data_IF_476972878011
#
_entry.id   IF_476972878011
#
_cell.length_a   1.000
_cell.length_b   1.000
_cell.length_c   1.000
_cell.angle_alpha   90.00
_cell.angle_beta   90.00
_cell.angle_gamma   90.00
#
_symmetry.space_group_name_H-M   'P 1'
#
loop_
_entity.id
_entity.type
_entity.pdbx_description
1 polymer ?
#
# COMPACT_ATOMS: atom_id res chain seq x y z
N UNK A 1 18.27 31.88 5.95
CA UNK A 1 17.52 31.87 4.93
C UNK A 1 17.08 30.37 4.84
N UNK A 2 16.28 29.58 5.69
CA UNK A 2 16.35 28.42 5.44
C UNK A 2 14.64 27.95 6.18
N UNK A 3 13.93 29.03 6.73
CA UNK A 3 12.70 28.68 7.70
C UNK A 3 11.17 27.98 6.61
N UNK A 4 11.12 28.86 5.17
CA UNK A 4 10.42 28.41 4.65
C UNK A 4 9.66 26.97 3.97
N UNK A 5 10.78 26.39 3.78
CA UNK A 5 11.19 24.66 3.40
C UNK A 5 11.19 23.82 4.42
N UNK A 6 11.39 23.85 6.16
CA UNK A 6 11.26 23.17 6.59
C UNK A 6 9.92 23.47 7.62
N UNK A 7 9.18 24.51 7.00
CA UNK A 7 7.33 25.01 7.55
C UNK A 7 6.61 23.97 6.56
N UNK A 8 7.17 24.22 5.40
CA UNK A 8 6.24 23.37 4.66
C UNK A 8 6.79 21.97 4.49
N UNK A 9 7.40 21.44 4.87
CA UNK A 9 8.27 19.86 5.41
C UNK A 9 6.87 20.06 6.69
N UNK A 10 6.69 20.16 7.55
CA UNK A 10 6.17 20.01 9.02
C UNK A 10 4.65 20.21 8.84
N UNK A 11 4.12 21.33 7.68
CA UNK A 11 2.56 21.22 7.16
C UNK A 11 1.81 20.13 6.41
N UNK A 12 3.10 19.89 5.72
CA UNK A 12 2.39 18.48 4.79
C UNK A 12 2.44 16.82 5.55
N UNK A 13 3.55 17.24 6.57
CA UNK A 13 3.70 15.72 7.35
C UNK A 13 2.45 15.90 8.16
N UNK A 14 2.09 17.17 8.96
CA UNK A 14 0.85 17.13 10.36
C UNK A 14 -0.53 16.58 9.58
N UNK A 15 -0.52 17.66 7.85
CA UNK A 15 -1.73 17.25 7.04
C UNK A 15 -1.50 16.03 6.54
N UNK A 16 -0.57 15.27 6.35
CA UNK A 16 -0.78 13.58 6.38
C UNK A 16 -0.95 12.91 7.50
N UNK A 17 -0.64 13.80 8.76
CA UNK A 17 -0.86 12.64 10.06
C UNK A 17 -2.66 12.60 9.86
N UNK A 18 -3.37 13.84 9.71
CA UNK A 18 -4.71 14.31 10.61
C UNK A 18 -5.70 13.86 9.09
N UNK A 19 -4.73 13.48 7.45
CA UNK A 19 -5.94 12.48 6.94
C UNK A 19 -5.78 10.88 7.21
N UNK A 20 -5.11 10.24 8.22
CA UNK A 20 -5.09 9.05 8.30
C UNK A 20 -5.42 8.88 9.97
N UNK A 21 -5.86 10.04 10.96
CA UNK A 21 -6.23 9.64 12.31
C UNK A 21 -7.49 8.81 11.52
N UNK A 22 -7.80 7.87 11.86
CA UNK A 22 -8.98 6.84 12.32
C UNK A 22 -9.87 6.68 12.68
N UNK A 23 -9.99 8.30 13.66
CA UNK A 23 -11.08 8.82 14.81
C UNK A 23 -12.71 9.64 13.95
N UNK A 24 -11.99 9.30 12.40
CA UNK A 24 -13.35 10.23 12.01
C UNK A 24 -13.85 9.72 10.85
N UNK A 25 -14.06 7.92 10.91
CA UNK A 25 -14.94 7.37 10.17
C UNK A 25 -16.61 7.32 10.85
N UNK A 26 -17.62 8.65 10.55
CA UNK A 26 -19.13 8.70 10.58
C UNK A 26 -18.95 8.43 9.26
N UNK A 27 -19.87 7.15 8.67
CA UNK A 27 -19.79 6.91 7.27
C UNK A 27 -21.53 7.71 7.23
N UNK A 28 -21.43 9.06 6.73
CA UNK A 28 -22.71 9.28 6.25
C UNK A 28 -23.02 8.95 4.69
N UNK A 29 -23.68 8.25 4.29
CA UNK A 29 -24.21 7.60 3.24
C UNK A 29 -24.92 8.61 2.26
N UNK A 30 -24.18 9.35 1.08
CA UNK A 30 -25.35 9.87 0.05
C UNK A 30 -25.62 8.71 -1.06
N UNK A 31 -27.16 8.85 -0.93
CA UNK A 31 -28.08 8.28 -1.74
C UNK A 31 -27.92 8.93 -3.57
N UNK A 32 -28.05 7.72 -4.03
CA UNK A 32 -28.02 7.94 -5.48
C UNK A 32 -29.08 8.32 -5.65
N UNK A 33 -28.72 9.06 -7.02
CA UNK A 33 -30.25 9.21 -8.34
C UNK A 33 -29.94 9.25 -9.54
N UNK A 34 -30.18 8.51 -10.12
CA UNK A 34 -30.38 8.23 -11.86
C UNK A 34 -30.95 9.40 -12.54
N UNK A 35 -30.51 9.61 -13.59
CA UNK A 35 -31.04 9.64 -15.04
C UNK A 35 -30.20 9.62 -16.16
N UNK A 36 -30.70 9.09 -17.09
CA UNK A 36 -30.15 8.68 -18.27
C UNK A 36 -30.00 9.90 -19.88
N UNK A 37 -29.02 9.67 -20.35
CA UNK A 37 -28.62 9.54 -21.67
C UNK A 37 -29.67 10.36 -22.68
N UNK A 38 -29.68 10.44 -23.87
CA UNK A 38 -28.02 10.61 -24.80
C UNK A 38 -28.02 11.77 -25.96
N UNK A 39 -26.82 12.14 -26.43
CA UNK A 39 -27.19 12.41 -28.10
C UNK A 39 -25.35 12.25 -28.80
N UNK A 40 -25.66 11.84 -29.72
CA UNK A 40 -24.62 11.08 -30.89
C UNK A 40 -23.67 11.66 -31.46
N UNK A 41 -22.30 11.37 -31.98
CA UNK A 41 -22.06 11.35 -33.72
C UNK A 41 -21.24 12.49 -33.85
N UNK A 42 -20.18 12.00 -34.57
CA UNK A 42 -19.21 13.07 -35.12
C UNK A 42 -17.90 12.76 -35.37
N UNK A 43 -17.50 11.56 -36.37
CA UNK A 43 -16.26 10.83 -36.68
C UNK A 43 -15.35 11.56 -37.39
N UNK A 44 -14.08 11.68 -36.87
CA UNK A 44 -12.63 10.85 -38.21
C UNK A 44 -11.52 11.48 -37.53
N UNK A 45 -10.92 10.65 -36.79
CA UNK A 45 -9.86 9.22 -37.83
C UNK A 45 -8.19 10.46 -38.26
N UNK A 46 -7.27 9.83 -37.72
CA UNK A 46 -6.35 9.61 -38.59
C UNK A 46 -5.28 9.40 -37.29
N UNK A 47 -5.25 8.14 -36.91
CA UNK A 47 -4.37 7.28 -37.48
C UNK A 47 -2.59 7.42 -36.77
N UNK A 48 -2.36 6.64 -35.77
CA UNK A 48 -1.02 6.03 -35.89
C UNK A 48 -1.03 4.45 -35.08
N UNK A 49 -1.23 3.57 -35.07
CA UNK A 49 -0.61 2.14 -34.28
C UNK A 49 0.48 1.84 -34.91
N UNK A 50 1.32 0.72 -34.60
CA UNK A 50 1.29 0.51 -32.85
C UNK A 50 2.70 0.12 -32.77
N UNK A 51 2.92 0.86 -31.57
CA UNK A 51 3.94 0.17 -30.82
C UNK A 51 4.04 -0.90 -30.19
N UNK A 52 4.25 -2.27 -30.78
CA UNK A 52 3.70 -3.49 -30.43
C UNK A 52 5.23 -3.79 -29.44
N UNK A 53 5.33 -3.33 -28.79
CA UNK A 53 5.72 -3.72 -27.42
C UNK A 53 4.85 -4.59 -26.79
N UNK A 54 4.72 -5.75 -27.29
CA UNK A 54 4.29 -6.66 -26.51
C UNK A 54 5.20 -7.22 -25.32
N UNK A 55 5.07 -6.67 -24.28
CA UNK A 55 5.90 -6.63 -22.87
C UNK A 55 5.05 -8.11 -22.61
N UNK A 56 6.16 -9.14 -22.60
CA UNK A 56 6.21 -10.26 -21.88
C UNK A 56 5.01 -10.17 -21.21
N UNK A 57 4.32 -10.27 -20.43
CA UNK A 57 3.55 -10.40 -19.29
C UNK A 57 4.22 -10.95 -18.12
N UNK A 58 4.82 -9.82 -17.81
CA UNK A 58 5.42 -9.55 -16.16
C UNK A 58 4.45 -9.99 -15.46
N UNK A 59 4.27 -11.21 -14.83
CA UNK A 59 3.44 -11.27 -13.70
C UNK A 59 4.14 -10.30 -12.29
N UNK A 60 3.62 -8.88 -12.78
CA UNK A 60 3.49 -8.19 -11.65
C UNK A 60 2.26 -8.23 -11.15
N UNK A 61 1.93 -7.80 -10.02
CA UNK A 61 0.90 -7.95 -9.02
C UNK A 61 0.50 -7.01 -9.80
N UNK A 62 -1.33 -6.81 -9.72
CA UNK A 62 -2.08 -6.23 -10.24
C UNK A 62 -2.74 -5.82 -11.64
N UNK A 63 -2.18 -6.71 -12.64
CA UNK A 63 -2.38 -6.95 -14.29
C UNK A 63 -2.44 -5.84 -14.88
N UNK A 64 -2.90 -5.42 -15.98
CA UNK A 64 -3.28 -4.06 -16.55
C UNK A 64 -3.54 -3.07 -15.70
N UNK A 65 -4.85 -2.98 -14.51
CA UNK A 65 -4.91 -2.28 -14.05
C UNK A 65 -3.72 -1.17 -13.43
N UNK A 66 -2.44 -2.01 -12.66
CA UNK A 66 -1.66 -1.31 -12.35
C UNK A 66 0.00 -1.23 -12.90
N UNK A 67 -0.58 -1.86 -14.62
CA UNK A 67 0.93 -1.71 -15.35
C UNK A 67 1.57 -0.40 -15.19
N UNK A 68 0.65 0.75 -15.55
CA UNK A 68 1.41 1.46 -15.58
C UNK A 68 2.18 2.87 -14.21
N UNK A 69 1.49 1.92 -12.75
CA UNK A 69 2.11 2.11 -11.90
C UNK A 69 3.81 1.16 -11.42
N UNK A 70 3.38 -0.58 -12.13
CA UNK A 70 4.70 -1.04 -12.34
C UNK A 70 5.68 -0.74 -13.01
N UNK A 71 5.54 -0.23 -14.15
CA UNK A 71 6.56 0.32 -14.98
C UNK A 71 7.30 1.76 -14.51
N UNK A 72 6.43 2.79 -13.63
CA UNK A 72 6.90 3.90 -13.22
C UNK A 72 7.56 3.53 -11.65
N UNK A 73 7.33 2.30 -11.24
CA UNK A 73 8.26 2.03 -10.00
C UNK A 73 9.63 1.02 -10.32
N UNK A 74 9.61 0.08 -11.47
CA UNK A 74 10.74 -0.27 -12.03
C UNK A 74 11.68 0.86 -13.09
N UNK A 75 11.10 1.90 -13.31
CA UNK A 75 11.58 3.18 -13.54
C UNK A 75 12.57 3.78 -12.38
N UNK A 76 11.90 4.16 -11.19
CA UNK A 76 12.62 4.60 -9.99
C UNK A 76 13.55 3.18 -9.40
N UNK A 77 13.89 2.01 -9.75
CA UNK A 77 14.35 0.85 -9.47
C UNK A 77 16.04 1.55 -9.89
N UNK A 78 15.87 1.96 -11.40
CA UNK A 78 17.07 2.08 -12.00
C UNK A 78 17.75 3.81 -12.00
N UNK A 79 16.41 4.61 -11.68
CA UNK A 79 16.84 6.09 -11.46
C UNK A 79 15.55 6.67 -10.76
N UNK A 80 16.38 7.80 -9.70
CA UNK A 80 15.22 8.41 -9.04
C UNK A 80 15.06 9.87 -9.45
N UNK A 81 14.29 9.84 -10.62
CA UNK A 81 13.88 11.58 -11.41
C UNK A 81 12.63 12.19 -10.90
N UNK A 82 12.88 12.83 -10.90
CA UNK A 82 11.66 14.16 -10.51
C UNK A 82 10.78 13.91 -11.82
N UNK A 83 11.30 14.03 -12.69
CA UNK A 83 10.27 13.29 -13.67
C UNK A 83 9.34 12.00 -13.36
N UNK A 84 10.00 10.76 -13.02
CA UNK A 84 9.93 9.86 -12.83
C UNK A 84 8.51 9.62 -11.86
N UNK A 85 9.41 10.51 -10.39
CA UNK A 85 8.00 10.59 -9.40
C UNK A 85 6.75 11.14 -9.33
N UNK A 86 6.99 12.31 -10.37
CA UNK A 86 5.81 13.33 -11.12
C UNK A 86 4.70 12.33 -11.84
N UNK A 87 5.21 11.53 -12.57
CA UNK A 87 4.33 10.42 -13.35
C UNK A 87 3.77 9.74 -12.44
N UNK A 88 4.79 9.32 -11.45
CA UNK A 88 4.05 8.25 -10.60
C UNK A 88 2.98 9.04 -9.61
N UNK A 89 3.00 9.94 -8.89
CA UNK A 89 1.79 10.58 -8.05
C UNK A 89 0.81 10.77 -8.81
N UNK A 90 1.39 11.77 -10.36
CA UNK A 90 0.04 11.48 -11.59
C UNK A 90 -1.03 10.41 -11.56
N UNK A 91 -0.41 9.15 -11.71
CA UNK A 91 -0.91 7.86 -12.00
C UNK A 91 -1.52 7.03 -10.76
N UNK A 92 -1.54 7.38 -9.36
CA UNK A 92 -1.72 7.45 -8.41
C UNK A 92 -2.86 7.64 -7.93
N UNK A 93 -2.80 9.49 -8.22
CA UNK A 93 -4.29 10.14 -8.52
C UNK A 93 -4.86 9.39 -9.56
N UNK A 94 -4.97 9.30 -10.79
CA UNK A 94 -5.69 8.96 -11.60
C UNK A 94 -6.21 7.18 -11.02
N UNK A 95 -5.47 6.47 -10.37
CA UNK A 95 -5.98 5.08 -10.05
C UNK A 95 -6.81 5.37 -8.69
N UNK A 96 -6.89 6.32 -7.91
CA UNK A 96 -7.52 7.31 -6.47
C UNK A 96 -8.64 7.26 -6.83
N UNK A 97 -8.91 8.27 -8.04
CA UNK A 97 -9.94 8.47 -9.01
C UNK A 97 -10.66 7.35 -9.76
N UNK A 98 -10.34 6.17 -10.10
CA UNK A 98 -11.02 5.66 -10.75
C UNK A 98 -11.46 4.67 -10.23
N UNK A 99 -11.11 4.25 -8.84
CA UNK A 99 -11.26 3.41 -8.04
C UNK A 99 -11.44 3.78 -6.39
N UNK A 100 -12.63 4.99 -6.59
CA UNK A 100 -12.96 5.31 -4.88
C UNK A 100 -13.86 4.71 -4.04
N UNK A 101 -14.31 3.58 -4.64
CA UNK A 101 -15.50 2.14 -4.20
C UNK A 101 -15.10 1.19 -3.21
N UNK A 102 -13.29 1.32 -3.40
CA UNK A 102 -13.17 0.21 -2.27
C UNK A 102 -12.03 1.13 -1.66
N UNK A 103 -12.15 0.91 0.04
CA UNK A 103 -11.84 1.55 1.25
C UNK A 103 -10.21 0.71 1.05
N UNK A 104 -9.87 -0.45 0.62
CA UNK A 104 -8.61 -0.72 0.91
C UNK A 104 -7.68 -0.48 -0.28
N UNK A 105 -8.31 -0.72 -1.18
CA UNK A 105 -7.36 0.14 -2.25
C UNK A 105 -7.42 1.52 -2.23
N UNK A 106 -8.24 2.20 -1.63
CA UNK A 106 -8.01 3.70 -1.76
C UNK A 106 -6.32 4.07 -0.67
N UNK A 107 -6.69 3.20 0.46
CA UNK A 107 -5.70 3.05 1.43
C UNK A 107 -4.72 2.85 1.19
N UNK A 108 -4.36 1.92 0.48
CA UNK A 108 -3.39 1.19 0.01
C UNK A 108 -2.60 2.79 -1.50
N UNK A 109 -3.30 3.08 -1.86
CA UNK A 109 -3.10 4.55 -3.01
C UNK A 109 -2.42 5.49 -2.07
N UNK A 110 -3.43 5.75 -1.11
CA UNK A 110 -2.43 6.90 -0.04
C UNK A 110 -1.60 6.57 0.61
N UNK A 111 -0.92 5.32 1.21
CA UNK A 111 0.16 5.28 1.76
C UNK A 111 1.27 5.12 0.10
N UNK A 112 1.29 4.48 -0.98
CA UNK A 112 2.15 4.71 -2.22
C UNK A 112 2.12 6.43 -2.59
N UNK A 113 1.08 7.14 -2.18
CA UNK A 113 1.04 8.76 -2.41
C UNK A 113 2.20 9.40 -1.49
N UNK A 114 2.15 8.95 0.04
CA UNK A 114 2.96 9.39 0.81
C UNK A 114 4.39 9.20 0.89
N UNK A 115 4.66 8.10 0.22
CA UNK A 115 6.13 7.62 0.15
C UNK A 115 6.44 8.10 -1.23
N UNK A 116 5.61 8.43 -2.33
CA UNK A 116 6.12 9.36 -3.62
C UNK A 116 6.71 10.55 -2.92
N UNK A 117 5.31 11.36 -1.84
CA UNK A 117 6.03 12.64 -1.71
C UNK A 117 6.98 12.19 -1.07
N UNK A 118 7.75 11.80 -0.24
CA UNK A 118 8.78 11.69 0.39
C UNK A 118 10.29 11.74 -0.26
N UNK A 119 10.17 10.57 -1.57
CA UNK A 119 10.69 10.41 -2.23
C UNK A 119 10.89 11.88 -3.15
N UNK A 120 9.46 12.46 -3.63
CA UNK A 120 10.28 13.55 -4.20
C UNK A 120 11.14 14.79 -3.19
N UNK A 121 10.30 15.27 -2.07
CA UNK A 121 11.50 15.87 -1.23
C UNK A 121 13.22 15.10 -1.09
N UNK A 122 13.25 14.17 -0.92
CA UNK A 122 14.93 13.52 -0.65
C UNK A 122 15.43 12.83 -1.87
N UNK A 123 14.80 12.64 -2.70
CA UNK A 123 15.59 12.02 -3.84
C UNK A 123 16.62 10.78 -4.09
N UNK A 124 17.87 11.58 -4.28
CA UNK A 124 19.00 10.42 -3.92
C UNK A 124 19.33 10.74 -2.69
N UNK A 125 18.87 11.36 -1.66
CA UNK A 125 19.16 11.11 0.13
C UNK A 125 17.88 10.70 0.33
N UNK A 126 16.68 9.85 -0.16
CA UNK A 126 15.95 9.26 0.67
C UNK A 126 16.36 7.95 0.88
N UNK A 127 15.74 7.76 1.80
CA UNK A 127 16.69 6.44 2.86
C UNK A 127 16.68 5.33 1.77
N UNK A 128 17.41 4.02 2.30
CA UNK A 128 17.81 2.87 1.16
C UNK A 128 16.43 1.98 1.10
N UNK A 129 15.50 1.73 1.95
CA UNK A 129 14.97 0.91 2.15
C UNK A 129 13.60 1.63 1.96
N UNK A 130 13.41 3.13 1.28
CA UNK A 130 12.25 3.38 0.51
C UNK A 130 11.85 2.69 -0.83
N UNK A 131 12.20 1.98 -1.47
CA UNK A 131 11.73 1.93 -2.86
C UNK A 131 11.59 0.23 -2.42
N UNK A 132 12.04 -0.78 -1.04
CA UNK A 132 11.60 -1.73 -0.42
C UNK A 132 10.43 -1.72 -0.17
N UNK A 133 9.96 -0.63 0.72
CA UNK A 133 8.57 -0.90 1.06
C UNK A 133 7.48 0.37 0.32
N UNK A 134 8.21 0.61 -0.18
CA UNK A 134 7.19 1.02 -1.73
C UNK A 134 7.09 -0.38 -3.05
N UNK A 135 7.69 -1.34 -3.15
CA UNK A 135 7.52 -2.01 -3.15
C UNK A 135 6.44 -3.40 -2.95
N UNK A 136 6.34 -3.65 -1.15
CA UNK A 136 5.65 -4.21 -0.59
C UNK A 136 4.35 -3.83 -0.78
N UNK A 137 3.88 -2.34 -0.54
CA UNK A 137 2.82 -1.80 -0.62
C UNK A 137 2.44 -1.65 -2.28
N UNK A 138 2.96 -1.65 -3.20
CA UNK A 138 2.55 -2.00 -4.37
C UNK A 138 1.98 -3.69 -4.31
N UNK A 139 2.89 -4.48 -3.90
CA UNK A 139 2.50 -5.69 -4.43
C UNK A 139 1.03 -6.24 -3.30
N UNK A 140 1.05 -5.85 -2.17
CA UNK A 140 -0.20 -5.52 -1.55
C UNK A 140 -1.50 -4.97 -1.81
N UNK A 141 -1.26 -3.74 -2.86
CA UNK A 141 -2.21 -3.61 -3.95
C UNK A 141 -2.61 -4.19 -4.70
N UNK A 142 -1.81 -4.49 -5.50
CA UNK A 142 -1.60 -6.03 -6.59
C UNK A 142 -2.48 -7.18 -6.39
N UNK A 143 -2.29 -7.65 -4.91
CA UNK A 143 -2.36 -9.03 -4.89
C UNK A 143 -4.29 -8.37 -4.40
N UNK A 144 -4.46 -7.73 -3.71
CA UNK A 144 -6.08 -6.52 -3.74
C UNK A 144 -7.04 -6.37 -5.05
N UNK A 145 -5.76 -6.19 -6.11
CA UNK A 145 -6.72 -6.20 -7.45
C UNK A 145 -6.84 -7.40 -8.28
N UNK A 146 -5.78 -8.52 -8.07
CA UNK A 146 -6.08 -9.86 -8.55
C UNK A 146 -6.72 -10.92 -8.18
N UNK A 147 -7.09 -10.69 -6.87
CA UNK A 147 -8.20 -11.40 -5.69
C UNK A 147 -8.94 -10.47 -5.09
N UNK A 148 -9.36 -9.60 -5.65
CA UNK A 148 -10.81 -8.62 -5.53
C UNK A 148 -11.81 -9.74 -5.04
N UNK A 149 -12.07 -10.94 -6.59
CA UNK A 149 -13.38 -11.82 -5.99
C UNK A 149 -13.17 -12.78 -5.54
N UNK A 150 -11.81 -12.31 -4.69
CA UNK A 150 -11.71 -14.01 -4.07
C UNK A 150 -11.41 -13.76 -2.47
N UNK A 151 -11.27 -12.92 -2.23
CA UNK A 151 -10.51 -12.89 -0.75
C UNK A 151 -12.02 -12.32 0.36
N UNK A 152 -11.74 -12.87 1.40
CA UNK A 152 -12.74 -12.04 2.17
C UNK A 152 -12.32 -10.72 3.12
N UNK A 153 -13.09 -9.83 3.16
CA UNK A 153 -12.99 -8.55 3.95
C UNK A 153 -11.86 -8.78 4.82
N UNK A 154 -12.08 -10.23 5.82
CA UNK A 154 -11.41 -10.17 7.27
C UNK A 154 -9.88 -10.59 6.45
N UNK A 155 -9.67 -11.33 5.19
CA UNK A 155 -8.45 -11.29 4.44
C UNK A 155 -7.75 -10.08 4.05
N UNK A 156 -8.44 -9.48 3.49
CA UNK A 156 -7.76 -8.11 3.03
C UNK A 156 -7.55 -7.10 4.03
N UNK A 157 -8.12 -7.43 5.15
CA UNK A 157 -7.79 -6.53 6.40
C UNK A 157 -6.65 -6.97 6.96
N UNK A 158 -6.23 -8.53 7.15
CA UNK A 158 -4.83 -8.48 7.66
C UNK A 158 -3.50 -8.40 6.75
N UNK A 159 -3.79 -8.57 5.28
CA UNK A 159 -3.18 -8.11 4.56
C UNK A 159 -2.91 -5.97 4.50
N UNK A 160 -3.76 -5.59 4.61
CA UNK A 160 -3.60 -4.08 4.86
C UNK A 160 -2.73 -3.87 6.30
N UNK A 161 -3.29 -4.52 7.38
CA UNK A 161 -3.01 -4.03 8.74
C UNK A 161 -1.67 -4.48 8.56
N UNK A 162 -1.08 -5.87 7.97
CA UNK A 162 0.85 -6.28 8.25
C UNK A 162 1.22 -5.28 7.73
N UNK A 163 0.84 -4.50 5.78
CA UNK A 163 1.31 -3.76 5.28
C UNK A 163 1.26 -1.91 6.00
N UNK A 164 0.33 -2.13 6.68
CA UNK A 164 0.18 -0.65 7.44
C UNK A 164 1.39 -0.57 8.32
N UNK A 165 0.90 -1.89 9.55
CA UNK A 165 2.53 -1.90 10.55
C UNK A 165 3.60 -1.55 9.91
N UNK A 166 3.79 -1.62 8.62
CA UNK A 166 5.13 -1.98 8.51
C UNK A 166 5.54 -0.69 7.92
N UNK A 167 4.29 0.31 6.81
CA UNK A 167 4.46 1.57 6.82
C UNK A 167 4.93 2.52 7.59
N UNK A 168 4.05 2.33 9.22
CA UNK A 168 4.44 3.05 10.30
C UNK A 168 5.44 2.97 10.98
N UNK A 169 6.58 1.53 10.63
CA UNK A 169 7.23 1.72 11.14
C UNK A 169 8.73 2.15 10.33
N UNK A 170 8.49 2.00 8.61
CA UNK A 170 9.16 3.31 8.25
C UNK A 170 9.11 4.66 8.34
N UNK A 171 7.71 4.96 8.27
CA UNK A 171 7.39 6.47 8.77
C UNK A 171 8.13 7.12 10.28
N UNK A 172 8.39 6.01 10.65
CA UNK A 172 9.21 6.52 12.56
C UNK A 172 10.34 6.47 11.97
N UNK A 173 10.95 5.58 11.43
CA UNK A 173 12.70 5.87 10.92
C UNK A 173 12.91 7.02 9.92
N UNK A 174 11.57 7.53 8.63
CA UNK A 174 12.15 8.48 8.02
C UNK A 174 12.05 9.45 8.66
N UNK A 175 11.15 9.76 9.68
CA UNK A 175 10.40 11.54 10.67
C UNK A 175 10.90 11.41 11.97
N UNK A 176 10.99 10.51 12.31
CA UNK A 176 12.25 10.21 13.82
C UNK A 176 13.66 11.18 13.52
N UNK A 177 13.86 11.73 13.76
CA UNK A 177 15.45 12.45 14.13
C UNK A 177 16.23 11.65 13.71
N UNK A 178 16.77 12.14 12.53
CA UNK A 178 18.50 10.64 11.92
C UNK A 178 19.06 10.64 13.86
N UNK A 179 19.55 9.80 13.60
CA UNK A 179 20.38 8.91 14.49
C UNK A 179 20.10 9.52 15.77
N UNK A 180 20.08 9.43 16.62
CA UNK A 180 19.65 9.42 18.05
C UNK A 180 19.30 8.69 19.79
N UNK A 181 18.17 8.20 19.29
CA UNK A 181 17.61 7.58 19.88
C UNK A 181 16.87 5.70 20.14
N UNK A 182 17.94 4.94 19.46
CA UNK A 182 17.35 3.60 19.53
C UNK A 182 18.40 3.45 21.10
N UNK A 183 17.10 3.26 21.96
CA UNK A 183 16.99 2.51 23.18
C UNK A 183 16.79 2.59 24.40
N UNK A 184 15.33 3.24 23.86
CA UNK A 184 14.39 2.87 24.62
C UNK A 184 12.42 2.65 24.62
N UNK A 185 12.56 2.30 23.47
CA UNK A 185 10.81 2.25 23.10
C UNK A 185 10.77 0.72 22.37
N UNK A 186 11.42 0.45 22.25
CA UNK A 186 11.66 -1.19 22.10
C UNK A 186 10.75 -2.34 23.04
N UNK A 187 10.93 -2.10 24.33
CA UNK A 187 10.64 -3.24 24.96
C UNK A 187 9.56 -3.61 25.27
N UNK A 188 8.48 -2.59 24.83
CA UNK A 188 6.91 -3.40 24.97
C UNK A 188 6.61 -4.00 23.96
N UNK A 189 6.78 -3.30 23.08
CA UNK A 189 6.35 -4.07 21.53
C UNK A 189 7.33 -5.87 21.75
N UNK A 190 8.74 -5.76 22.26
CA UNK A 190 8.91 -6.78 21.97
C UNK A 190 8.78 -7.89 23.56
N UNK A 191 8.06 -7.52 23.89
CA UNK A 191 7.31 -8.18 25.50
C UNK A 191 5.65 -8.61 24.95
N UNK A 192 5.07 -7.86 24.31
CA UNK A 192 3.62 -7.95 23.38
C UNK A 192 3.93 -9.02 22.06
N UNK A 193 5.08 -8.95 21.41
CA UNK A 193 5.22 -10.24 20.39
C UNK A 193 5.69 -11.46 20.52
N UNK A 194 6.24 -11.17 21.75
CA UNK A 194 6.64 -12.47 22.65
C UNK A 194 5.64 -13.54 23.16
N UNK A 195 4.65 -12.10 23.93
CA UNK A 195 3.68 -13.03 24.80
C UNK A 195 2.53 -13.52 23.91
N UNK A 196 2.19 -13.14 22.40
CA UNK A 196 1.49 -13.03 21.19
C UNK A 196 2.19 -14.52 20.58
N UNK A 197 3.26 -14.84 20.50
CA UNK A 197 4.06 -15.82 19.78
C UNK A 197 3.95 -17.09 21.28
N UNK A 198 3.74 -16.98 22.40
CA UNK A 198 3.35 -17.99 23.82
C UNK A 198 2.48 -18.21 23.46
N UNK A 199 1.53 -17.14 23.17
CA UNK A 199 -0.11 -17.83 23.29
C UNK A 199 -0.12 -18.87 21.87
N UNK A 200 0.24 -18.23 20.74
CA UNK A 200 0.10 -19.15 19.50
C UNK A 200 1.06 -20.58 19.32
N UNK A 201 2.23 -20.44 20.42
CA UNK A 201 2.45 -21.98 20.22
C UNK A 201 1.56 -23.00 21.16
N UNK A 202 1.37 -22.59 22.40
CA UNK A 202 0.52 -23.47 23.35
C UNK A 202 -1.07 -23.46 22.61
N UNK A 203 -1.95 -22.57 22.02
CA UNK A 203 -2.96 -23.19 20.91
C UNK A 203 -2.36 -23.84 19.81
N UNK A 204 -1.14 -24.08 19.59
CA UNK A 204 -1.09 -24.75 17.98
C UNK A 204 -0.17 -25.99 18.86
N UNK A 205 0.22 -26.36 19.74
CA UNK A 205 0.64 -27.45 20.60
C UNK A 205 -1.18 -28.13 20.67
N UNK A 206 -1.84 -27.42 21.35
CA UNK A 206 -2.96 -28.17 21.79
C UNK A 206 -3.67 -28.88 20.76
N UNK A 207 -4.12 -28.08 19.37
CA UNK A 207 -4.59 -28.71 18.00
C UNK A 207 -3.61 -29.80 17.61
N UNK A 208 -2.20 -29.81 17.55
CA UNK A 208 -1.21 -30.45 17.44
C UNK A 208 -1.52 -31.94 18.10
N UNK A 209 -1.53 -32.12 19.73
CA UNK A 209 -2.42 -33.00 20.42
C UNK A 209 -3.53 -33.86 20.15
N UNK A 210 -4.39 -33.13 19.67
CA UNK A 210 -6.02 -33.08 19.50
C UNK A 210 -5.73 -34.00 17.89
N UNK A 211 -5.16 -33.71 16.64
CA UNK A 211 -4.51 -33.87 15.50
C UNK A 211 -4.31 -35.21 15.87
N UNK A 212 -3.13 -35.31 16.51
CA UNK A 212 -2.83 -36.72 16.62
C UNK A 212 -3.65 -37.83 17.17
N UNK A 213 -4.26 -37.39 18.46
CA UNK A 213 -5.14 -38.24 19.39
C UNK A 213 -6.05 -39.17 18.19
N UNK A 214 -6.78 -37.97 17.16
CA UNK A 214 -7.34 -38.30 16.15
C UNK A 214 -7.12 -39.53 15.39
N UNK A 215 -5.88 -38.84 14.81
CA UNK A 215 -5.21 -40.04 13.64
C UNK A 215 -4.53 -41.57 14.45
N UNK A 216 -4.50 -41.34 15.88
CA UNK A 216 -4.49 -42.63 16.32
C UNK A 216 -5.31 -43.54 16.34
N UNK A 217 -6.51 -42.50 16.77
CA UNK A 217 -7.95 -43.37 16.97
C UNK A 217 -8.34 -43.93 15.47
N UNK A 218 -7.91 -43.41 14.15
CA UNK A 218 -8.57 -44.20 12.97
C UNK A 218 -7.66 -44.93 12.96
N UNK A 219 -6.73 -45.26 13.46
CA UNK A 219 -5.55 -46.22 12.97
C UNK A 219 -5.30 -47.47 13.50
N UNK A 220 -6.45 -47.00 14.97
CA UNK A 220 -7.13 -48.10 16.02
C UNK A 220 -8.28 -49.17 16.10
N UNK A 221 -8.89 -48.85 14.71
CA UNK A 221 -10.32 -49.14 14.09
C UNK A 221 -9.69 -50.05 12.98
#
# INVERSE_FOLDING_TARGET
>A
MTDKKDALSMALDQRLEDLFDEDSLDVEEPKIQADEKPFAKGDKKQSSKPNDFKATESQQPGGETLRGLNALLLSMEWEIDDSVISKYLTEIQRLQTTNKKDAFFFNFTKMLESIGLYLKRHKVHAHQDTLKILQEIQAGLGLLVDMQDSLSDKEKNIYFSQTYERFQVFRKQITGKSAAASKKSSNKNTELVVFIREIVRKEFAVLRNELMEEIRSIQSK
#
